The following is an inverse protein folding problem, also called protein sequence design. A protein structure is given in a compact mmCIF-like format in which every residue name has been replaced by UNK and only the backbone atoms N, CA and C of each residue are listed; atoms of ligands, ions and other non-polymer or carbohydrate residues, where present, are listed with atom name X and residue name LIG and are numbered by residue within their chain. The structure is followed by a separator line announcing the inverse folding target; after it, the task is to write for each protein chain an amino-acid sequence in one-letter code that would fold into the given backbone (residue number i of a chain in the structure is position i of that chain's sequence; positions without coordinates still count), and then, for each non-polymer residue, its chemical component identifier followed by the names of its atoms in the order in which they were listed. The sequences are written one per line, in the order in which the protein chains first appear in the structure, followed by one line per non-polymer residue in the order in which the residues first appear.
data_IF_422836160864
#
_entry.id   IF_422836160864
#
_cell.length_a   1.000
_cell.length_b   1.000
_cell.length_c   1.000
_cell.angle_alpha   90.00
_cell.angle_beta   90.00
_cell.angle_gamma   90.00
#
_symmetry.space_group_name_H-M   'P 1'
#
loop_
_entity.id
_entity.type
_entity.pdbx_description
1 polymer ?
#
# COMPACT_ATOMS: atom_id res chain seq x y z
N UNK A 1 13.75 48.49 -10.83
CA UNK A 1 12.28 47.49 -10.54
C UNK A 1 12.16 46.65 -11.54
N UNK A 2 12.56 45.93 -12.44
CA UNK A 2 12.15 44.57 -13.41
C UNK A 2 12.75 43.62 -12.76
N UNK A 3 14.19 44.52 -11.94
CA UNK A 3 15.26 42.84 -11.98
C UNK A 3 14.80 42.59 -10.79
N UNK A 4 13.53 43.02 -9.55
CA UNK A 4 12.80 42.16 -8.83
C UNK A 4 11.81 41.34 -8.89
N UNK A 5 11.27 41.46 -10.28
CA UNK A 5 10.23 40.69 -10.40
C UNK A 5 11.17 39.21 -11.46
N UNK A 6 12.40 39.47 -12.03
CA UNK A 6 13.20 38.41 -12.78
C UNK A 6 13.67 37.41 -11.64
N UNK A 7 14.10 37.95 -10.51
CA UNK A 7 14.68 36.94 -9.29
C UNK A 7 13.41 36.69 -8.11
N UNK A 8 12.04 36.67 -8.41
CA UNK A 8 11.00 36.38 -7.92
C UNK A 8 10.27 35.14 -8.77
N UNK A 9 10.33 35.21 -9.75
CA UNK A 9 10.09 34.07 -11.09
C UNK A 9 10.73 32.78 -10.80
N UNK A 10 12.24 33.31 -10.65
CA UNK A 10 14.01 32.55 -10.58
C UNK A 10 13.15 31.40 -9.64
N UNK A 11 12.79 32.35 -8.48
CA UNK A 11 12.75 31.04 -7.21
C UNK A 11 11.53 30.25 -7.19
N UNK A 12 10.81 30.66 -8.44
CA UNK A 12 9.59 29.55 -8.11
C UNK A 12 9.56 28.55 -8.67
N UNK A 13 10.59 28.36 -10.18
CA UNK A 13 10.90 27.81 -10.78
C UNK A 13 11.86 26.51 -9.82
N UNK A 14 13.00 26.91 -8.92
CA UNK A 14 13.75 26.01 -8.45
C UNK A 14 13.27 24.77 -7.08
N UNK A 15 11.84 24.70 -7.33
CA UNK A 15 11.57 23.39 -6.08
C UNK A 15 11.35 22.76 -7.14
N UNK A 16 11.83 21.63 -7.84
CA UNK A 16 11.31 20.13 -8.42
C UNK A 16 10.32 19.82 -7.54
N UNK A 17 8.78 19.40 -7.54
CA UNK A 17 8.29 18.34 -6.24
C UNK A 17 9.53 17.47 -6.76
N UNK A 18 9.93 16.82 -5.30
CA UNK A 18 10.84 16.31 -4.94
C UNK A 18 9.96 14.93 -5.02
N UNK A 19 9.53 14.17 -6.20
CA UNK A 19 9.04 12.69 -6.23
C UNK A 19 9.82 11.23 -5.42
N UNK A 20 9.37 11.16 -3.92
CA UNK A 20 9.64 10.13 -3.24
C UNK A 20 10.31 9.20 -4.17
N UNK A 21 11.41 8.77 -3.32
CA UNK A 21 12.16 7.96 -3.94
C UNK A 21 12.03 6.30 -3.89
N UNK A 22 12.06 5.37 -5.26
CA UNK A 22 11.79 4.08 -4.16
C UNK A 22 12.96 3.49 -3.18
N UNK A 23 12.63 2.76 -2.49
CA UNK A 23 13.28 1.90 -1.65
C UNK A 23 14.00 0.79 -2.36
N UNK A 24 15.10 0.39 -2.40
CA UNK A 24 16.02 -0.79 -3.20
C UNK A 24 15.91 -1.84 -2.41
N UNK A 25 15.18 -3.01 -3.16
CA UNK A 25 14.59 -4.59 -3.31
C UNK A 25 15.90 -4.90 -2.14
N UNK A 26 17.30 -4.37 -2.45
CA UNK A 26 18.32 -5.43 -1.07
C UNK A 26 18.01 -5.24 0.05
N UNK A 27 17.51 -3.89 0.63
CA UNK A 27 17.25 -3.14 2.04
C UNK A 27 15.81 -4.02 2.67
N UNK A 28 14.64 -4.17 2.08
CA UNK A 28 13.66 -5.13 2.52
C UNK A 28 13.34 -6.27 1.97
N UNK A 29 12.48 -7.07 2.55
CA UNK A 29 11.78 -8.50 1.98
C UNK A 29 10.29 -8.76 2.56
N UNK A 30 10.15 -8.90 0.91
CA UNK A 30 8.11 -8.98 1.32
C UNK A 30 7.99 -10.60 0.80
N UNK A 31 6.94 -11.38 2.48
CA UNK A 31 6.81 -12.55 2.08
C UNK A 31 5.29 -12.38 1.81
N UNK A 32 5.10 -13.18 1.23
CA UNK A 32 3.70 -13.17 1.17
C UNK A 32 2.99 -14.70 1.50
N UNK A 33 1.79 -14.28 1.80
CA UNK A 33 1.11 -15.35 2.96
C UNK A 33 -0.31 -15.60 2.28
N UNK A 34 -0.66 -16.88 1.83
CA UNK A 34 -1.70 -16.83 1.30
C UNK A 34 -2.98 -18.26 1.91
N UNK A 35 -3.72 -18.10 2.52
CA UNK A 35 -4.58 -18.66 3.14
C UNK A 35 -6.34 -18.50 2.71
N UNK A 36 -6.71 -19.63 3.09
CA UNK A 36 -8.00 -19.75 2.37
C UNK A 36 -8.77 -19.38 3.80
N UNK A 37 -9.59 -18.74 4.15
CA UNK A 37 -10.66 -18.09 4.93
C UNK A 37 -11.87 -17.65 4.72
N UNK A 38 -13.02 -18.44 5.34
CA UNK A 38 -14.47 -18.08 5.32
C UNK A 38 -15.03 -16.42 5.35
N UNK A 39 -15.17 -16.10 4.21
CA UNK A 39 -16.05 -14.65 4.72
C UNK A 39 -16.44 -14.21 6.07
N UNK A 40 -16.56 -13.63 6.65
CA UNK A 40 -17.30 -13.21 7.83
C UNK A 40 -18.67 -13.50 7.37
N UNK A 41 -20.30 -13.71 7.97
CA UNK A 41 -21.09 -13.88 7.34
C UNK A 41 -21.60 -12.08 7.80
N UNK A 42 -21.95 -11.80 6.87
CA UNK A 42 -22.54 -10.20 7.10
C UNK A 42 -23.69 -10.08 7.99
N UNK A 43 -23.48 -8.56 8.16
CA UNK A 43 -24.22 -8.17 9.48
C UNK A 43 -25.69 -7.96 9.27
N UNK A 44 -26.60 -9.13 10.18
CA UNK A 44 -28.12 -9.63 9.41
C UNK A 44 -28.92 -8.60 9.22
N UNK A 45 -28.77 -7.43 10.48
CA UNK A 45 -29.59 -6.28 10.77
C UNK A 45 -29.15 -5.17 9.43
N UNK A 46 -28.11 -5.38 8.47
CA UNK A 46 -28.19 -4.25 7.20
C UNK A 46 -28.52 -4.46 5.74
N UNK A 47 -29.55 -4.35 5.45
CA UNK A 47 -29.62 -4.52 4.18
C UNK A 47 -29.22 -3.90 3.38
N UNK A 48 -28.69 -4.59 1.98
CA UNK A 48 -27.61 -3.45 0.79
C UNK A 48 -28.84 -3.68 0.04
N UNK A 49 -29.81 -2.46 -0.39
CA UNK A 49 -30.46 -2.45 -1.61
C UNK A 49 -29.60 -1.75 -2.84
N UNK A 50 -28.49 -1.27 -2.56
CA UNK A 50 -27.96 -1.49 -3.75
C UNK A 50 -26.90 -2.64 -4.83
N UNK A 51 -27.26 -3.80 -3.96
CA UNK A 51 -26.24 -4.90 -3.83
C UNK A 51 -26.70 -5.72 -5.31
N UNK A 52 -25.62 -5.96 -6.30
CA UNK A 52 -25.93 -6.80 -7.30
C UNK A 52 -25.87 -8.54 -7.18
N UNK A 53 -26.68 -9.63 -7.58
CA UNK A 53 -26.82 -10.76 -7.00
C UNK A 53 -25.01 -11.64 -7.19
N UNK A 54 -24.70 -10.99 -8.10
CA UNK A 54 -22.67 -11.26 -7.51
C UNK A 54 -22.35 -11.12 -6.87
N UNK A 55 -22.59 -9.88 -6.22
CA UNK A 55 -22.05 -9.14 -4.68
C UNK A 55 -22.46 -10.02 -3.43
N UNK A 56 -24.01 -10.23 -3.44
CA UNK A 56 -24.48 -11.26 -2.34
C UNK A 56 -24.37 -12.22 -2.55
N UNK A 57 -23.90 -13.32 -4.05
CA UNK A 57 -22.95 -14.39 -3.89
C UNK A 57 -21.79 -14.48 -3.11
N UNK A 58 -21.16 -13.76 -3.49
CA UNK A 58 -19.51 -13.14 -2.88
C UNK A 58 -19.65 -12.93 -1.52
N UNK A 59 -20.68 -12.83 -0.74
CA UNK A 59 -20.69 -11.57 0.53
C UNK A 59 -21.71 -13.35 1.36
N UNK A 60 -22.22 -14.15 0.82
CA UNK A 60 -22.89 -14.93 1.53
C UNK A 60 -22.83 -16.51 1.38
N UNK A 61 -21.73 -16.71 0.43
CA UNK A 61 -20.67 -18.27 -0.18
C UNK A 61 -20.53 -18.67 1.44
N UNK A 62 -20.28 -19.90 1.28
CA UNK A 62 -19.19 -20.51 2.61
C UNK A 62 -18.45 -21.05 2.52
N UNK A 63 -18.01 -20.86 0.93
CA UNK A 63 -16.77 -21.48 0.77
C UNK A 63 -15.73 -20.52 0.80
N UNK A 64 -14.12 -21.45 1.68
CA UNK A 64 -13.36 -20.73 1.65
C UNK A 64 -12.66 -19.75 0.77
N UNK A 65 -12.60 -18.82 0.71
CA UNK A 65 -11.57 -17.73 -0.14
C UNK A 65 -10.49 -17.69 0.06
N UNK A 66 -9.45 -17.48 -0.53
CA UNK A 66 -8.16 -16.63 -0.54
C UNK A 66 -8.13 -15.30 -0.05
N UNK A 67 -7.40 -15.47 1.08
CA UNK A 67 -7.19 -14.48 1.77
C UNK A 67 -5.28 -13.44 1.50
N UNK A 68 -5.23 -12.52 1.38
CA UNK A 68 -3.90 -12.46 0.83
C UNK A 68 -3.71 -11.59 2.59
N UNK A 69 -2.32 -12.11 2.88
CA UNK A 69 -1.39 -10.87 3.78
C UNK A 69 -0.26 -10.74 3.21
N UNK A 70 0.47 -9.78 3.30
CA UNK A 70 1.99 -9.55 3.24
C UNK A 70 2.93 -9.11 4.14
N UNK A 71 3.72 -10.01 4.29
CA UNK A 71 4.86 -9.70 5.49
C UNK A 71 6.02 -8.31 5.25
N UNK A 72 6.15 -7.56 5.32
CA UNK A 72 6.96 -6.40 4.98
C UNK A 72 8.15 -6.56 6.19
N UNK A 73 9.49 -6.85 5.95
CA UNK A 73 10.54 -6.79 6.72
C UNK A 73 11.45 -5.73 6.02
N UNK A 74 11.72 -4.91 7.06
CA UNK A 74 12.96 -3.91 6.82
C UNK A 74 14.25 -4.15 7.21
N UNK A 75 15.42 -5.01 6.69
CA UNK A 75 16.63 -5.31 7.04
C UNK A 75 17.50 -3.94 7.02
N UNK A 76 17.79 -3.09 6.41
CA UNK A 76 18.56 -2.16 6.60
C UNK A 76 17.57 -1.05 6.39
N UNK A 77 17.96 0.35 7.04
CA UNK A 77 17.08 1.40 7.78
C UNK A 77 18.03 2.44 7.70
N UNK A 78 17.62 3.17 6.54
CA UNK A 78 18.43 4.88 5.85
C UNK A 78 18.65 5.76 7.18
N UNK A 79 19.58 6.39 7.21
CA UNK A 79 20.25 7.44 8.20
C UNK A 79 19.15 8.21 8.33
N UNK A 80 18.25 8.51 7.40
CA UNK A 80 17.13 9.43 7.57
C UNK A 80 15.88 8.76 7.94
N UNK A 81 15.47 7.41 7.83
CA UNK A 81 14.25 6.84 7.99
C UNK A 81 14.02 6.64 9.43
N UNK A 82 12.86 7.24 10.25
CA UNK A 82 12.80 6.86 11.65
C UNK A 82 11.77 6.62 11.54
N UNK A 83 10.28 6.92 10.80
CA UNK A 83 8.76 6.50 10.81
C UNK A 83 8.10 5.65 9.45
N UNK A 84 6.99 5.07 9.71
CA UNK A 84 6.51 4.92 8.45
C UNK A 84 5.32 5.06 8.37
N UNK A 85 4.68 5.16 7.01
CA UNK A 85 3.07 5.81 6.70
C UNK A 85 2.34 4.65 5.67
N UNK A 86 1.50 3.98 6.37
CA UNK A 86 1.14 2.83 5.32
C UNK A 86 0.08 3.31 4.99
N UNK A 87 -0.37 3.67 3.42
CA UNK A 87 -1.56 3.72 2.46
C UNK A 87 -2.31 2.46 2.02
N UNK A 88 -3.43 2.29 1.61
CA UNK A 88 -4.15 0.77 1.14
C UNK A 88 -5.44 2.06 0.56
N UNK A 89 -5.15 1.57 -1.48
CA UNK A 89 -5.68 2.07 -2.05
C UNK A 89 -6.03 3.49 -1.79
N UNK A 90 -5.11 4.20 -1.34
CA UNK A 90 -5.10 6.07 -1.17
C UNK A 90 -5.61 6.04 0.55
N UNK A 91 -5.95 5.09 0.97
CA UNK A 91 -6.61 5.36 2.43
C UNK A 91 -5.04 5.24 3.28
N UNK A 92 -5.38 6.12 4.54
CA UNK A 92 -4.26 6.00 4.87
C UNK A 92 -4.42 4.93 5.90
N UNK A 93 -4.00 3.81 6.33
CA UNK A 93 -4.03 2.99 7.74
C UNK A 93 -3.13 2.71 8.64
N UNK A 94 -1.84 3.42 8.46
CA UNK A 94 -0.68 3.83 9.76
C UNK A 94 -0.24 4.81 9.46
N UNK A 95 -0.32 6.08 10.07
CA UNK A 95 -0.19 7.58 10.21
C UNK A 95 1.34 7.55 11.23
N UNK A 96 2.37 7.67 11.18
CA UNK A 96 3.46 7.86 11.64
C UNK A 96 3.63 6.55 12.65
N UNK A 97 3.99 5.36 12.39
CA UNK A 97 4.64 3.76 13.22
C UNK A 97 5.92 4.57 12.94
N UNK A 98 6.23 3.98 14.49
CA UNK A 98 7.76 3.71 14.67
C UNK A 98 8.26 2.22 14.36
N UNK A 99 8.95 2.20 13.58
CA UNK A 99 9.50 0.50 12.72
C UNK A 99 10.49 0.25 13.50
N UNK A 100 11.09 -1.05 13.14
CA UNK A 100 12.13 -1.92 14.23
C UNK A 100 12.97 -2.35 12.59
N UNK A 101 13.91 -2.29 12.62
CA UNK A 101 14.64 -2.85 11.61
C UNK A 101 14.78 -4.76 11.68
N UNK A 102 14.45 -5.39 11.49
CA UNK A 102 14.46 -7.06 11.19
C UNK A 102 12.64 -7.60 12.25
N UNK A 103 12.09 -6.76 12.18
CA UNK A 103 11.02 -6.62 12.46
C UNK A 103 9.64 -6.66 11.43
N UNK A 104 8.57 -7.95 11.37
CA UNK A 104 7.91 -8.06 10.62
C UNK A 104 6.46 -6.80 10.36
N UNK A 105 6.58 -6.33 9.49
CA UNK A 105 5.36 -5.73 9.55
C UNK A 105 4.20 -5.81 8.20
N UNK A 106 3.34 -6.79 9.41
CA UNK A 106 1.85 -7.19 8.51
C UNK A 106 0.89 -6.06 7.91
N UNK A 107 1.01 -6.29 6.64
CA UNK A 107 0.32 -5.61 5.08
C UNK A 107 -0.82 -6.57 5.42
N UNK A 108 -2.07 -6.47 5.57
CA UNK A 108 -3.01 -6.80 5.23
C UNK A 108 -3.72 -6.80 4.02
N UNK A 109 -4.29 -7.87 3.01
CA UNK A 109 -4.68 -7.15 1.95
C UNK A 109 -5.97 -7.51 1.79
N UNK A 110 -6.29 -8.28 2.50
CA UNK A 110 -7.68 -8.81 1.76
C UNK A 110 -8.03 -9.88 1.04
N UNK A 111 -9.14 -10.25 0.21
CA UNK A 111 -9.44 -11.57 -0.64
C UNK A 111 -8.74 -10.83 -2.07
N UNK A 112 -8.13 -12.02 -2.25
CA UNK A 112 -7.33 -11.88 -3.71
C UNK A 112 -8.27 -11.36 -4.84
N UNK A 113 -9.62 -12.19 -5.03
CA UNK A 113 -10.37 -11.13 -5.48
C UNK A 113 -11.21 -10.41 -6.20
N UNK A 114 -11.04 -9.35 -4.45
CA UNK A 114 -11.58 -7.76 -4.32
C UNK A 114 -10.58 -7.24 -4.52
N UNK A 115 -9.11 -8.02 -4.47
CA UNK A 115 -7.67 -6.96 -5.05
C UNK A 115 -7.95 -7.26 -6.67
N UNK A 116 -7.92 -8.07 -7.22
CA UNK A 116 -8.17 -8.53 -8.97
C UNK A 116 -9.11 -7.24 -9.33
N UNK A 117 -10.56 -7.50 -8.31
CA UNK A 117 -11.65 -6.68 -9.04
C UNK A 117 -11.41 -5.03 -8.73
N UNK A 118 -10.21 -4.29 -8.43
CA UNK A 118 -10.13 -3.33 -7.45
C UNK A 118 -11.02 -2.67 -6.79
N UNK A 119 -12.01 -3.83 -5.98
CA UNK A 119 -12.36 -3.32 -4.57
C UNK A 119 -11.49 -2.46 -3.51
N UNK A 120 -11.14 -3.37 -3.12
CA UNK A 120 -9.77 -3.48 -2.65
C UNK A 120 -8.87 -4.06 -2.16
N UNK A 121 -7.77 -3.02 -1.08
CA UNK A 121 -6.11 -4.38 -1.35
C UNK A 121 -5.80 -4.26 -2.49
N UNK A 122 -5.75 -3.65 -3.55
CA UNK A 122 -5.13 -3.58 -5.37
C UNK A 122 -3.71 -2.65 -4.81
N UNK A 123 -3.21 -1.64 -3.66
CA UNK A 123 -2.42 -1.11 -3.66
C UNK A 123 -2.29 -0.66 -2.34
N UNK A 124 -0.58 -0.36 -2.24
CA UNK A 124 0.06 -0.95 -1.07
C UNK A 124 0.87 0.10 -0.74
N UNK A 125 0.89 1.62 -0.27
CA UNK A 125 2.17 2.50 -0.07
C UNK A 125 2.76 2.31 1.07
N UNK A 126 3.80 1.85 1.35
CA UNK A 126 4.66 2.36 2.25
C UNK A 126 5.56 3.60 2.55
N UNK A 127 5.28 4.58 3.05
CA UNK A 127 6.67 5.41 2.96
C UNK A 127 7.19 5.69 3.87
N UNK A 128 9.00 5.80 4.18
CA UNK A 128 9.63 5.93 5.10
C UNK A 128 9.77 7.31 5.42
N UNK A 129 9.54 8.07 6.90
CA UNK A 129 9.32 9.30 7.03
C UNK A 129 10.73 9.37 7.88
N UNK A 130 11.32 10.75 7.56
CA UNK A 130 12.09 11.23 8.37
C UNK A 130 11.43 11.66 10.22
N UNK A 131 12.61 11.56 10.96
CA UNK A 131 12.03 12.17 12.07
C UNK A 131 11.16 13.80 12.04
N UNK A 132 11.42 14.61 10.91
CA UNK A 132 10.62 16.13 10.85
C UNK A 132 9.12 15.45 9.76
N UNK A 133 8.68 13.83 10.05
CA UNK A 133 7.74 13.44 8.80
C UNK A 133 7.64 13.52 7.53
N UNK A 134 9.30 13.79 6.76
CA UNK A 134 9.52 14.35 5.63
C UNK A 134 9.27 13.22 4.87
N UNK A 135 8.74 12.93 3.72
CA UNK A 135 8.98 11.42 3.05
C UNK A 135 10.27 11.13 2.53
N UNK A 136 10.94 9.97 2.84
CA UNK A 136 12.60 9.82 2.38
C UNK A 136 12.60 8.67 1.32
N UNK A 137 11.69 7.95 1.42
CA UNK A 137 11.70 6.69 0.55
C UNK A 137 9.89 6.00 0.50
N UNK A 138 10.07 5.06 -0.35
CA UNK A 138 8.53 4.29 -0.58
C UNK A 138 9.02 3.17 -1.04
N UNK A 139 7.98 2.33 -0.47
CA UNK A 139 7.42 0.79 -1.05
C UNK A 139 6.45 0.65 -1.67
N UNK A 140 5.67 0.51 -3.08
CA UNK A 140 4.63 0.50 -3.50
C UNK A 140 4.19 -0.88 -3.99
N UNK A 141 3.68 -1.55 -3.45
CA UNK A 141 3.11 -2.62 -4.01
C UNK A 141 1.83 -2.85 -4.44
N UNK A 142 1.25 -3.30 -5.48
CA UNK A 142 0.59 -3.50 -6.58
C UNK A 142 0.38 -4.62 -6.86
N UNK A 143 -1.31 -5.01 -7.40
CA UNK A 143 -1.88 -6.34 -7.45
C UNK A 143 -3.16 -6.08 -9.11
N UNK A 144 -2.65 -6.30 -10.21
CA UNK A 144 -3.52 -5.73 -11.11
C UNK A 144 -4.82 -6.65 -11.12
N UNK A 145 -5.24 -6.83 -12.49
CA UNK A 145 -6.98 -7.33 -12.43
C UNK A 145 -6.23 -8.95 -12.79
N UNK A 146 -5.29 -9.05 -13.84
CA UNK A 146 -4.74 -10.89 -13.82
C UNK A 146 -4.81 -11.47 -12.29
N UNK A 147 -4.34 -10.72 -11.49
CA UNK A 147 -3.38 -11.46 -9.88
C UNK A 147 -2.10 -11.14 -10.42
N UNK A 148 -1.45 -10.24 -11.28
CA UNK A 148 -0.11 -10.56 -10.98
C UNK A 148 0.45 -9.19 -9.71
N UNK A 149 1.27 -9.55 -9.06
CA UNK A 149 1.64 -8.47 -7.78
C UNK A 149 3.37 -7.83 -8.49
N UNK A 150 3.39 -6.83 -7.97
CA UNK A 150 4.20 -5.80 -8.48
C UNK A 150 4.54 -5.30 -7.06
N UNK A 151 6.36 -5.02 -7.09
CA UNK A 151 6.99 -4.17 -6.03
C UNK A 151 7.45 -3.25 -6.91
N UNK A 152 7.36 -2.10 -6.24
CA UNK A 152 8.02 -1.15 -7.03
C UNK A 152 7.85 -0.73 -8.50
N UNK A 153 7.10 -1.58 -9.20
CA UNK A 153 6.90 -1.57 -10.87
C UNK A 153 7.47 -3.15 -10.87
N UNK A 154 8.20 -3.92 -9.99
CA UNK A 154 8.77 -5.43 -10.82
C UNK A 154 8.13 -6.50 -10.75
N UNK A 155 7.74 -6.93 -11.49
CA UNK A 155 6.89 -8.56 -11.38
C UNK A 155 7.63 -8.99 -10.22
N UNK A 156 6.66 -9.66 -9.57
CA UNK A 156 7.18 -10.46 -8.79
C UNK A 156 6.71 -12.12 -9.02
N UNK A 157 5.72 -12.15 -8.80
CA UNK A 157 4.84 -13.42 -9.35
C UNK A 157 3.27 -13.10 -9.31
N UNK A 158 2.06 -13.62 -9.48
CA UNK A 158 0.93 -14.27 -9.19
C UNK A 158 0.13 -14.74 -7.98
N UNK A 159 -1.13 -14.13 -7.84
CA UNK A 159 -2.02 -14.52 -6.68
C UNK A 159 -3.46 -14.94 -7.57
#
# INVERSE_FOLDING_TARGET
MPILFILVILYVFMYPEQEVPYKTSEEFSVRLDLKFVQRPSGNPNKVHMDETRAEYLKRTSPDPLPHLTLYLTVNETAANEARIRIMRDGKVIFNNRKFETGKEIKLDVGFTDDAKDRVSGYEHVVYFLSADKAEVSRIVITINESGDYFINGQKMGRV
#
